data_IF_304531622239
#
_entry.id   IF_304531622239
#
_cell.length_a   1.000
_cell.length_b   1.000
_cell.length_c   1.000
_cell.angle_alpha   90.00
_cell.angle_beta   90.00
_cell.angle_gamma   90.00
#
_symmetry.space_group_name_H-M   'P 1'
#
loop_
_entity.id
_entity.type
_entity.pdbx_description
1 polymer ?
#
# COMPACT_ATOMS: atom_id res chain seq x y z
N UNK A 1 14.65 -20.60 12.66
CA UNK A 1 14.63 -20.39 11.32
C UNK A 1 13.42 -19.91 10.78
N UNK A 2 13.15 -19.17 9.72
CA UNK A 2 12.22 -18.51 9.33
C UNK A 2 12.05 -19.22 7.90
N UNK A 3 10.61 -19.50 7.71
CA UNK A 3 10.35 -19.68 6.28
C UNK A 3 9.44 -18.80 4.85
N UNK A 4 9.82 -18.96 3.52
CA UNK A 4 9.26 -18.02 3.05
C UNK A 4 7.87 -18.95 2.79
N UNK A 5 6.68 -17.98 2.66
CA UNK A 5 5.81 -18.36 2.15
C UNK A 5 6.22 -19.09 0.29
N UNK A 6 5.40 -19.37 -0.40
CA UNK A 6 5.69 -19.67 -1.39
C UNK A 6 4.66 -19.19 -2.13
N UNK A 7 4.24 -18.05 -1.83
CA UNK A 7 3.15 -16.94 -2.44
C UNK A 7 3.44 -15.06 -2.51
N UNK A 8 3.73 -14.91 -3.55
CA UNK A 8 3.36 -13.25 -3.14
C UNK A 8 2.19 -12.77 -3.57
N UNK A 9 1.53 -12.10 -2.98
CA UNK A 9 0.65 -10.97 -3.41
C UNK A 9 0.77 -10.25 -3.53
N UNK A 10 0.59 -9.23 -4.62
CA UNK A 10 0.44 -7.86 -5.47
C UNK A 10 -0.65 -7.16 -6.02
N UNK A 11 -0.88 -5.96 -6.05
CA UNK A 11 -1.61 -5.36 -6.48
C UNK A 11 -1.77 -5.63 -8.42
N UNK A 12 -3.25 -5.58 -8.77
CA UNK A 12 -3.52 -5.80 -10.54
C UNK A 12 -3.07 -4.94 -11.03
N UNK A 13 -2.24 -3.41 -11.04
CA UNK A 13 -1.94 -3.23 -11.88
C UNK A 13 -0.42 -2.82 -12.12
N UNK A 14 -0.23 -3.22 -13.12
CA UNK A 14 0.81 -4.08 -14.32
C UNK A 14 2.03 -3.41 -13.64
N UNK A 15 2.80 -2.60 -13.31
CA UNK A 15 3.47 -2.17 -12.25
C UNK A 15 3.68 -2.56 -11.01
N UNK A 16 2.83 -2.89 -10.34
CA UNK A 16 2.98 -3.73 -9.18
C UNK A 16 3.08 -5.21 -9.23
N UNK A 17 2.37 -5.89 -10.54
CA UNK A 17 2.31 -7.31 -10.79
C UNK A 17 4.01 -7.28 -11.39
N UNK A 18 4.37 -7.00 -12.06
CA UNK A 18 5.74 -6.82 -12.88
C UNK A 18 7.08 -6.82 -11.51
N UNK A 19 6.50 -6.16 -10.64
CA UNK A 19 7.44 -6.02 -9.12
C UNK A 19 7.75 -7.49 -9.04
N UNK A 20 6.52 -7.93 -8.48
CA UNK A 20 6.14 -9.16 -7.89
C UNK A 20 6.76 -10.15 -8.51
N UNK A 21 6.79 -10.30 -9.68
CA UNK A 21 7.42 -11.58 -10.97
C UNK A 21 9.01 -11.40 -11.07
N UNK A 22 9.03 -9.83 -10.81
CA UNK A 22 10.55 -9.58 -10.68
C UNK A 22 11.16 -10.17 -9.46
N UNK A 23 10.68 -10.19 -8.57
CA UNK A 23 11.21 -10.44 -7.11
C UNK A 23 10.72 -12.06 -6.32
N UNK A 24 9.64 -12.79 -7.63
CA UNK A 24 9.63 -14.17 -7.16
C UNK A 24 10.40 -15.30 -8.61
N UNK A 25 11.22 -14.57 -9.31
CA UNK A 25 11.47 -14.92 -10.52
C UNK A 25 13.47 -14.72 -9.61
N UNK A 26 13.73 -13.93 -9.11
CA UNK A 26 15.16 -13.48 -8.28
C UNK A 26 15.14 -15.00 -7.62
N UNK A 27 13.77 -14.81 -6.51
CA UNK A 27 13.96 -15.76 -5.48
C UNK A 27 13.98 -17.37 -5.60
N UNK A 28 13.52 -17.57 -6.93
CA UNK A 28 13.02 -18.69 -7.20
C UNK A 28 14.56 -19.45 -8.07
N UNK A 29 15.58 -18.10 -8.27
CA UNK A 29 16.80 -18.91 -9.31
C UNK A 29 17.82 -19.21 -7.77
N UNK A 30 17.79 -21.07 -8.38
CA UNK A 30 18.54 -21.70 -7.75
C UNK A 30 17.53 -22.59 -6.73
N UNK A 31 16.48 -22.36 -6.58
CA UNK A 31 15.37 -23.15 -5.69
C UNK A 31 14.93 -23.91 -6.55
N UNK A 32 14.18 -25.21 -5.77
CA UNK A 32 13.45 -26.53 -6.37
C UNK A 32 12.19 -26.16 -6.37
N UNK A 33 11.87 -24.83 -5.08
CA UNK A 33 10.23 -24.11 -5.14
C UNK A 33 10.53 -23.37 -6.00
N UNK A 34 9.02 -23.40 -6.44
CA UNK A 34 8.69 -22.11 -7.49
C UNK A 34 7.57 -20.95 -6.28
N UNK A 35 7.85 -19.91 -6.84
CA UNK A 35 7.31 -19.05 -6.23
C UNK A 35 6.09 -18.90 -6.80
N UNK A 36 4.86 -18.33 -6.09
CA UNK A 36 3.42 -17.72 -7.29
C UNK A 36 3.36 -16.22 -7.02
N UNK A 37 3.02 -15.76 -7.84
CA UNK A 37 2.07 -14.62 -7.85
C UNK A 37 0.79 -13.97 -8.08
N UNK A 38 0.01 -13.81 -7.05
CA UNK A 38 -1.51 -13.54 -6.94
C UNK A 38 -1.45 -12.19 -6.84
N UNK A 39 -2.67 -11.70 -7.93
CA UNK A 39 -2.96 -10.54 -8.03
C UNK A 39 -4.38 -10.03 -7.01
N UNK A 40 -4.71 -9.24 -6.62
CA UNK A 40 -5.65 -8.54 -5.70
C UNK A 40 -5.93 -6.83 -5.86
N UNK A 41 -7.21 -6.77 -6.00
CA UNK A 41 -7.44 -5.30 -6.10
C UNK A 41 -7.72 -4.44 -4.22
N UNK A 42 -7.16 -5.28 -3.44
CA UNK A 42 -6.82 -4.83 -2.02
C UNK A 42 -5.79 -4.57 -1.97
N UNK A 43 -4.94 -4.90 -2.88
CA UNK A 43 -3.95 -3.95 -3.10
C UNK A 43 -3.16 -2.94 -4.06
N UNK A 44 -4.14 -2.27 -4.73
CA UNK A 44 -4.32 -1.28 -5.47
C UNK A 44 -3.97 -0.04 -4.27
N UNK A 45 -3.28 0.87 -5.52
CA UNK A 45 -3.25 2.29 -4.86
C UNK A 45 -4.62 3.18 -4.47
N UNK A 46 -4.65 4.27 -3.94
CA UNK A 46 -5.61 4.99 -3.89
C UNK A 46 -6.81 5.46 -5.11
N UNK A 47 -8.11 5.05 -5.47
CA UNK A 47 -8.59 5.18 -6.36
C UNK A 47 -9.20 6.54 -5.95
N UNK A 48 -8.94 7.18 -7.36
CA UNK A 48 -9.81 8.14 -7.81
C UNK A 48 -11.33 8.11 -8.50
N UNK A 49 -11.68 7.24 -8.64
CA UNK A 49 -13.10 6.23 -8.93
C UNK A 49 -12.91 6.63 -9.93
N UNK A 50 -14.48 7.27 -10.35
CA UNK A 50 -14.95 7.68 -12.01
C UNK A 50 -13.82 8.39 -12.78
N UNK A 51 -12.50 9.15 -12.07
CA UNK A 51 -11.77 9.69 -13.00
C UNK A 51 -10.44 8.88 -12.71
N UNK A 52 -10.07 7.63 -12.72
CA UNK A 52 -9.30 6.78 -13.29
C UNK A 52 -8.66 7.52 -14.55
N UNK A 53 -7.70 7.21 -14.99
CA UNK A 53 -6.79 7.89 -16.47
C UNK A 53 -6.95 9.48 -16.27
N UNK A 54 -7.16 10.22 -15.20
CA UNK A 54 -7.18 11.69 -15.54
C UNK A 54 -5.89 12.15 -14.60
N UNK A 55 -4.94 13.06 -15.09
CA UNK A 55 -4.18 13.97 -14.16
C UNK A 55 -4.83 14.52 -13.47
N UNK A 56 -4.31 15.19 -11.88
CA UNK A 56 -4.89 16.05 -10.89
C UNK A 56 -5.55 17.29 -11.14
N UNK A 57 -4.83 17.81 -12.26
CA UNK A 57 -5.35 18.95 -12.88
C UNK A 57 -6.36 18.87 -13.73
N UNK A 58 -6.61 17.64 -14.22
CA UNK A 58 -8.13 17.48 -15.00
C UNK A 58 -9.21 17.00 -14.25
N UNK A 59 -8.73 15.98 -12.86
CA UNK A 59 -9.93 15.80 -11.89
C UNK A 59 -10.22 17.16 -11.17
N UNK A 60 -9.34 18.28 -11.08
CA UNK A 60 -9.72 19.72 -10.40
C UNK A 60 -10.79 20.06 -11.09
N UNK A 61 -10.44 20.23 -13.12
CA UNK A 61 -11.23 20.17 -13.51
C UNK A 61 -12.85 20.46 -14.08
N UNK A 62 -12.50 19.03 -13.80
CA UNK A 62 -14.12 18.20 -13.52
C UNK A 62 -14.89 18.78 -12.38
N UNK A 63 -14.41 18.76 -11.24
CA UNK A 63 -14.86 19.02 -10.01
C UNK A 63 -15.11 20.57 -10.31
N UNK A 64 -14.65 21.20 -10.84
CA UNK A 64 -15.05 22.85 -10.30
C UNK A 64 -15.99 23.14 -11.57
N UNK A 65 -16.14 21.99 -12.66
CA UNK A 65 -17.45 22.43 -13.80
C UNK A 65 -18.51 21.64 -13.27
N UNK A 66 -18.67 20.92 -11.90
CA UNK A 66 -19.38 20.30 -11.78
C UNK A 66 -20.48 20.94 -10.46
N UNK A 67 -21.46 21.44 -10.54
CA UNK A 67 -22.67 22.27 -10.09
C UNK A 67 -23.01 21.84 -8.31
N UNK A 68 -22.95 20.17 -8.25
CA UNK A 68 -22.95 19.56 -7.24
C UNK A 68 -22.15 19.88 -6.28
N UNK A 69 -21.20 19.84 -6.84
CA UNK A 69 -19.66 20.08 -5.54
C UNK A 69 -19.18 21.32 -5.37
N UNK A 70 -18.43 22.02 -4.71
CA UNK A 70 -17.72 22.89 -3.91
C UNK A 70 -16.18 22.71 -4.98
N UNK A 71 -15.51 23.82 -4.75
CA UNK A 71 -14.03 23.77 -5.06
C UNK A 71 -13.15 22.43 -4.36
N UNK A 72 -12.27 21.79 -4.97
CA UNK A 72 -11.43 20.71 -4.34
C UNK A 72 -10.39 21.74 -2.77
N UNK A 73 -10.28 21.64 -2.00
CA UNK A 73 -9.24 22.23 -0.93
C UNK A 73 -8.45 22.06 -1.57
N UNK A 74 -6.90 22.91 -1.31
CA UNK A 74 -5.74 22.73 -1.80
C UNK A 74 -5.58 21.49 -0.55
N UNK A 75 -4.21 20.69 -1.50
CA UNK A 75 -3.79 19.49 -1.10
C UNK A 75 -4.69 18.68 -0.66
N UNK A 76 -6.06 18.56 -1.21
CA UNK A 76 -6.52 17.13 -1.73
C UNK A 76 -6.32 15.73 -1.63
N UNK A 77 -5.10 15.84 -2.58
CA UNK A 77 -4.47 14.65 -2.96
C UNK A 77 -3.80 14.25 -1.94
N UNK A 78 -3.04 14.85 -0.76
CA UNK A 78 -1.85 14.20 0.30
C UNK A 78 -2.89 14.24 1.83
N UNK A 79 -4.18 14.65 1.38
CA UNK A 79 -5.26 15.17 2.84
C UNK A 79 -5.35 13.29 2.94
N UNK A 80 -5.17 12.42 3.98
CA UNK A 80 -5.33 11.35 4.40
C UNK A 80 -7.15 11.02 4.58
N UNK A 81 -7.96 11.67 5.15
CA UNK A 81 -8.99 12.24 5.52
C UNK A 81 -9.84 12.43 3.89
N UNK A 82 -9.56 13.15 3.09
CA UNK A 82 -10.10 13.28 1.76
C UNK A 82 -10.18 12.39 1.38
N UNK A 83 -11.92 12.00 0.63
CA UNK A 83 -12.49 11.64 -0.84
C UNK A 83 -12.89 12.62 -1.89
N UNK A 84 -11.89 11.87 -2.93
CA UNK A 84 -13.20 12.82 -3.75
C UNK A 84 -14.67 12.61 -3.78
N UNK A 85 -15.76 13.11 -4.36
CA UNK A 85 -17.34 13.21 -4.76
C UNK A 85 -17.50 12.10 -6.00
N UNK A 86 -16.71 11.23 -6.08
CA UNK A 86 -16.83 10.82 -7.60
C UNK A 86 -16.93 9.04 -6.86
N UNK A 87 -17.94 8.44 -7.66
CA UNK A 87 -18.15 6.84 -7.63
C UNK A 87 -17.36 6.38 -7.31
N UNK A 88 -17.10 5.38 -6.66
CA UNK A 88 -15.73 4.45 -6.74
C UNK A 88 -14.33 4.66 -5.75
N UNK A 89 -14.47 6.34 -5.71
CA UNK A 89 -13.19 7.33 -4.75
C UNK A 89 -13.00 6.85 -3.25
N UNK A 90 -11.84 6.74 -3.01
CA UNK A 90 -11.56 6.40 -1.65
C UNK A 90 -10.56 7.31 -1.25
N UNK A 91 -10.33 7.52 0.23
CA UNK A 91 -9.51 8.42 1.00
C UNK A 91 -8.74 7.59 1.26
N UNK A 92 -7.00 8.18 1.42
CA UNK A 92 -5.66 7.21 1.58
C UNK A 92 -6.07 6.41 3.25
N UNK A 93 -6.84 6.94 3.95
CA UNK A 93 -7.03 6.07 5.18
C UNK A 93 -8.13 4.78 4.92
N UNK A 94 -9.30 4.50 4.35
CA UNK A 94 -9.89 3.72 3.06
C UNK A 94 -8.87 2.82 2.67
N UNK A 95 -8.02 3.49 1.96
CA UNK A 95 -7.30 2.56 0.70
C UNK A 95 -6.01 2.11 2.03
N UNK A 96 -5.30 2.50 2.95
CA UNK A 96 -4.89 1.78 3.88
C UNK A 96 -5.62 1.02 4.45
N UNK A 97 -7.02 0.97 5.31
CA UNK A 97 -7.99 -0.14 6.03
C UNK A 97 -7.53 -1.01 5.08
N UNK A 98 -7.88 -1.03 4.11
CA UNK A 98 -8.41 -1.80 2.98
C UNK A 98 -6.66 -3.22 3.08
N UNK A 99 -5.59 -2.31 2.58
CA UNK A 99 -4.63 -3.24 2.38
C UNK A 99 -3.96 -3.02 3.97
N UNK A 100 -4.10 -2.94 5.01
CA UNK A 100 -4.74 -3.81 6.50
C UNK A 100 -5.22 -4.72 6.54
N UNK A 101 -6.52 -5.07 6.07
CA UNK A 101 -7.17 -5.83 6.18
C UNK A 101 -6.89 -7.28 5.62
N UNK A 102 -6.41 -7.35 4.02
CA UNK A 102 -5.92 -8.20 3.06
C UNK A 102 -4.51 -8.38 3.74
N UNK A 103 -3.66 -8.13 4.37
CA UNK A 103 -2.34 -8.31 4.80
C UNK A 103 -2.78 -9.56 6.29
N UNK A 104 -3.90 -8.88 7.47
CA UNK A 104 -3.84 -9.44 8.31
C UNK A 104 -4.88 -10.78 8.04
N UNK A 105 -5.69 -10.89 7.10
CA UNK A 105 -6.50 -11.88 6.59
C UNK A 105 -5.65 -12.85 6.03
N UNK A 106 -4.49 -12.47 5.26
CA UNK A 106 -3.54 -13.13 4.32
C UNK A 106 -2.70 -14.01 5.52
N UNK A 107 -1.90 -13.18 6.39
CA UNK A 107 -1.49 -13.89 7.71
C UNK A 107 -2.17 -15.14 9.12
N UNK A 108 -3.76 -14.86 9.12
CA UNK A 108 -4.47 -15.09 9.86
C UNK A 108 -4.77 -16.52 9.04
N UNK A 109 -4.70 -16.73 7.57
CA UNK A 109 -4.93 -17.48 6.85
C UNK A 109 -4.12 -18.79 6.61
N UNK A 110 -2.48 -18.33 7.10
CA UNK A 110 -1.46 -19.33 6.97
C UNK A 110 -1.49 -20.46 8.30
N UNK A 111 -1.17 -21.44 7.65
CA UNK A 111 -1.09 -22.46 8.99
C UNK A 111 -0.21 -22.38 10.26
N UNK A 112 -0.48 -22.79 11.07
CA UNK A 112 0.05 -22.48 12.42
C UNK A 112 1.77 -23.52 12.25
N UNK A 113 2.74 -22.77 11.89
CA UNK A 113 4.08 -23.76 11.64
C UNK A 113 5.51 -22.91 13.41
N UNK A 114 5.85 -23.56 13.22
CA UNK A 114 6.88 -24.35 14.53
C UNK A 114 7.43 -23.15 14.09
N UNK A 115 8.21 -23.04 13.16
CA UNK A 115 8.65 -21.31 12.70
C UNK A 115 8.50 -20.50 11.89
N UNK A 116 9.07 -19.26 12.21
CA UNK A 116 8.30 -17.81 11.76
C UNK A 116 8.38 -17.76 10.01
N UNK A 117 7.57 -17.40 9.74
CA UNK A 117 6.93 -16.88 8.17
C UNK A 117 7.32 -15.98 7.69
N UNK A 118 7.64 -15.85 6.36
CA UNK A 118 7.85 -14.50 5.81
C UNK A 118 6.78 -14.88 4.77
N UNK A 119 5.71 -13.55 4.70
CA UNK A 119 5.07 -13.41 3.40
C UNK A 119 5.11 -11.82 2.30
N UNK A 120 5.18 -12.50 1.47
CA UNK A 120 5.68 -11.30 0.57
C UNK A 120 4.37 -10.43 -0.43
N UNK A 121 4.44 -8.94 0.02
CA UNK A 121 3.12 -8.27 -0.22
C UNK A 121 3.52 -6.62 -1.47
N UNK A 122 3.15 -7.06 -2.28
CA UNK A 122 3.69 -5.99 -3.63
C UNK A 122 2.61 -4.78 -3.54
N UNK A 123 2.74 -3.86 -3.84
CA UNK A 123 1.58 -2.79 -3.94
C UNK A 123 2.24 -1.18 -4.19
N UNK A 124 1.28 0.04 -3.38
CA UNK A 124 1.53 1.13 -3.46
C UNK A 124 1.73 1.47 -2.36
N UNK A 125 3.06 2.79 -2.62
CA UNK A 125 3.72 3.20 -1.08
C UNK A 125 2.57 4.18 -0.02
N UNK A 126 1.52 4.66 -0.87
CA UNK A 126 0.78 5.22 0.06
C UNK A 126 -0.39 4.48 0.74
N UNK A 127 -0.85 3.69 0.28
CA UNK A 127 -1.86 2.45 0.63
C UNK A 127 -1.31 1.96 2.06
N UNK A 128 -0.03 1.29 1.61
CA UNK A 128 0.91 0.63 2.21
C UNK A 128 1.52 0.92 3.87
N UNK A 129 1.82 2.53 3.59
CA UNK A 129 1.93 3.46 4.31
C UNK A 129 1.19 3.84 5.28
N UNK A 130 -0.59 4.06 4.73
CA UNK A 130 -1.58 4.34 5.68
C UNK A 130 -1.99 2.96 6.68
N UNK A 131 -1.82 1.72 5.56
CA UNK A 131 -1.89 0.38 6.30
C UNK A 131 -0.86 -0.27 7.15
N UNK A 132 0.16 0.72 7.69
CA UNK A 132 1.18 0.62 8.49
C UNK A 132 0.86 1.36 9.92
N UNK A 133 0.48 2.49 9.33
CA UNK A 133 -0.39 3.15 10.73
C UNK A 133 -2.05 2.35 10.98
N UNK A 134 -2.46 2.08 10.13
CA UNK A 134 -3.79 0.93 10.87
C UNK A 134 -3.43 -0.18 11.38
N UNK A 135 -2.22 -1.14 10.93
CA UNK A 135 -1.54 -1.54 11.88
C UNK A 135 -1.03 -1.53 13.11
N UNK A 136 -0.74 0.37 14.12
CA UNK A 136 -0.15 0.31 14.38
C UNK A 136 1.35 0.61 14.70
N UNK A 137 2.06 0.85 13.66
CA UNK A 137 3.32 0.03 13.27
C UNK A 137 3.91 2.17 13.30
N UNK A 138 3.08 2.97 12.57
CA UNK A 138 3.09 4.04 12.62
C UNK A 138 2.73 4.93 13.37
N UNK A 139 2.57 5.95 13.91
CA UNK A 139 1.65 6.95 14.26
C UNK A 139 1.41 7.75 13.33
N UNK A 140 -0.21 8.92 13.58
CA UNK A 140 -0.79 8.91 12.24
C UNK A 140 -0.11 10.65 11.91
N UNK A 141 0.44 11.67 12.31
CA UNK A 141 1.38 12.12 12.55
C UNK A 141 2.83 12.20 11.98
N UNK A 142 3.24 10.61 11.54
CA UNK A 142 3.93 10.26 11.14
C UNK A 142 3.74 10.24 9.59
N UNK A 143 2.09 9.64 8.70
CA UNK A 143 2.49 9.66 7.61
C UNK A 143 2.62 10.67 6.90
N UNK A 144 2.55 12.10 7.11
CA UNK A 144 2.46 12.81 5.99
C UNK A 144 3.90 12.92 6.31
N UNK A 145 5.06 12.72 7.32
CA UNK A 145 6.80 12.86 7.07
C UNK A 145 6.87 12.23 6.06
N UNK A 146 6.57 11.06 6.19
CA UNK A 146 7.03 9.94 5.52
C UNK A 146 6.54 9.45 4.03
N UNK A 147 7.46 8.59 3.64
CA UNK A 147 7.63 7.76 2.21
C UNK A 147 8.51 5.95 2.11
N UNK A 148 7.89 5.77 0.95
CA UNK A 148 8.46 4.52 0.44
C UNK A 148 9.27 4.83 -0.32
N UNK A 149 10.45 3.85 -0.22
CA UNK A 149 11.55 3.86 -1.40
C UNK A 149 10.77 2.69 -2.56
N UNK A 150 11.09 3.33 -3.65
CA UNK A 150 10.75 2.20 -4.74
C UNK A 150 11.63 0.56 -4.77
N UNK A 151 11.01 -0.09 -4.12
CA UNK A 151 11.27 -1.63 -4.06
C UNK A 151 12.18 -2.11 -3.36
N UNK A 152 11.74 -1.21 -2.33
CA UNK A 152 13.34 -1.65 -0.98
C UNK A 152 11.73 -2.01 -0.25
N UNK A 153 11.91 -3.37 0.74
CA UNK A 153 10.93 -3.78 1.38
C UNK A 153 11.24 -3.50 3.08
N UNK A 154 9.86 -2.87 3.36
CA UNK A 154 9.78 -2.39 5.02
C UNK A 154 9.31 -4.30 5.68
N UNK A 155 9.95 -4.73 6.83
CA UNK A 155 9.79 -5.85 7.23
C UNK A 155 8.55 -5.51 8.40
N UNK A 156 7.84 -5.97 9.11
CA UNK A 156 6.57 -6.04 9.95
C UNK A 156 5.70 -6.95 10.37
N UNK A 157 6.24 -7.44 11.26
CA UNK A 157 6.38 -8.54 12.16
C UNK A 157 4.55 -8.18 13.22
N UNK A 158 3.74 -9.56 13.29
CA UNK A 158 2.73 -9.61 14.31
C UNK A 158 3.52 -10.47 15.15
N UNK A 159 3.18 -10.37 16.51
CA UNK A 159 3.19 -10.67 17.44
C UNK A 159 2.24 -11.69 18.40
N UNK A 160 2.99 -12.36 18.93
CA UNK A 160 1.86 -13.46 19.36
C UNK A 160 0.53 -12.58 19.80
N UNK A 161 0.62 -11.11 21.37
CA UNK A 161 -0.42 -10.34 21.25
C UNK A 161 -1.41 -9.84 20.50
N UNK A 162 -0.65 -10.03 19.37
CA UNK A 162 -1.63 -9.34 17.71
C UNK A 162 -1.21 -8.09 17.69
N UNK A 163 -0.22 -7.51 18.63
CA UNK A 163 0.27 -6.23 17.92
C UNK A 163 1.13 -6.59 17.03
N UNK A 164 1.57 -5.16 15.77
CA UNK A 164 2.61 -5.36 14.77
C UNK A 164 3.64 -4.18 15.31
N UNK A 165 5.42 -4.68 14.86
CA UNK A 165 5.64 -4.00 14.73
C UNK A 165 6.95 -3.75 13.88
N UNK A 166 7.88 -2.96 13.56
CA UNK A 166 8.93 -2.57 12.38
C UNK A 166 10.12 -3.84 12.71
N UNK A 167 10.75 -4.45 12.04
CA UNK A 167 11.98 -5.45 12.44
C UNK A 167 12.67 -4.78 11.30
N UNK A 168 12.54 -4.46 10.14
CA UNK A 168 13.77 -4.35 9.22
C UNK A 168 13.18 -3.15 8.20
N UNK A 169 14.18 -2.41 7.30
CA UNK A 169 13.52 -1.57 6.60
C UNK A 169 13.47 -0.29 6.57
N UNK A 170 13.98 0.72 5.88
CA UNK A 170 13.46 2.20 6.35
C UNK A 170 12.60 2.90 5.40
N UNK A 171 11.78 3.72 5.97
CA UNK A 171 10.91 4.64 5.64
C UNK A 171 12.10 6.07 5.08
N UNK A 172 11.92 6.54 4.16
CA UNK A 172 11.79 7.85 3.10
C UNK A 172 11.83 8.91 3.89
N UNK A 173 12.52 9.31 4.74
CA UNK A 173 12.00 10.58 5.38
C UNK A 173 11.54 11.65 3.99
N UNK A 174 10.68 12.43 3.93
CA UNK A 174 10.47 13.42 3.26
C UNK A 174 11.16 14.72 4.38
N UNK A 175 11.96 16.02 3.01
CA UNK A 175 12.63 16.93 3.68
C UNK A 175 11.52 17.78 3.66
N UNK A 176 11.58 19.11 4.60
CA UNK A 176 10.56 19.80 4.26
C UNK A 176 11.04 20.76 3.33
N UNK A 177 11.37 20.50 2.46
CA UNK A 177 11.66 21.09 1.47
C UNK A 177 11.17 20.68 -0.30
N UNK A 178 10.74 19.29 0.21
CA UNK A 178 10.35 18.58 -0.82
C UNK A 178 8.51 19.08 -1.09
N UNK A 179 8.65 20.07 -1.98
CA UNK A 179 7.11 20.38 -1.98
C UNK A 179 6.58 18.95 -2.86
N UNK A 180 5.15 19.03 -2.36
CA UNK A 180 4.59 17.83 -3.35
C UNK A 180 4.28 18.46 -4.89
N UNK A 181 5.19 18.39 -5.92
CA UNK A 181 4.52 18.56 -7.33
C UNK A 181 3.17 17.56 -7.42
N UNK A 182 2.08 17.94 -7.76
CA UNK A 182 0.87 17.68 -7.65
C UNK A 182 0.82 17.22 -9.20
#
# INVERSE_FOLDING_TARGET
PWQLVSTIDCSQPLRGWQTADIIATALSTNSEESIKVESFDALAERSVGAAANLTSAQIRAVIERDPRYPELPQGWKSDSHFRLPLQGAESLLEAGARVAEHITQQLNALPEQQEDQLKLFVGHGAAFRHAAYRLGVLEYEQIAKLSMYHADPILIEQLRDGRWQRIAGEWKVRSATSAYKD
#
